data_IF_043090384756
#
_entry.id   IF_043090384756
#
_cell.length_a   1.000
_cell.length_b   1.000
_cell.length_c   1.000
_cell.angle_alpha   90.00
_cell.angle_beta   90.00
_cell.angle_gamma   90.00
#
_symmetry.space_group_name_H-M   'P 1'
#
loop_
_entity.id
_entity.type
_entity.pdbx_description
1 polymer ?
#
# COMPACT_ATOMS: atom_id res chain seq x y z
N UNK A 1 1.15 -17.71 -27.05
CA UNK A 1 2.83 -18.14 -26.99
C UNK A 1 2.72 -19.12 -25.44
N UNK A 2 3.89 -19.97 -25.65
CA UNK A 2 4.19 -20.56 -24.07
C UNK A 2 5.11 -19.66 -23.65
N UNK A 3 4.75 -19.36 -22.19
CA UNK A 3 5.24 -18.69 -21.39
C UNK A 3 5.70 -19.96 -19.58
N UNK A 4 6.28 -19.66 -19.24
CA UNK A 4 6.64 -20.01 -17.73
C UNK A 4 6.67 -19.10 -16.64
N UNK A 5 6.00 -19.94 -15.52
CA UNK A 5 5.64 -19.02 -14.45
C UNK A 5 6.32 -19.65 -13.26
N UNK A 6 7.18 -18.86 -12.58
CA UNK A 6 7.70 -19.77 -11.33
C UNK A 6 6.94 -18.91 -10.49
N UNK A 7 6.29 -19.92 -9.79
CA UNK A 7 5.10 -19.67 -8.40
C UNK A 7 5.21 -20.20 -7.16
N UNK A 8 5.60 -19.42 -5.86
CA UNK A 8 5.77 -19.38 -5.04
C UNK A 8 4.57 -20.30 -4.25
N UNK A 9 4.89 -21.53 -3.45
CA UNK A 9 3.91 -22.28 -2.95
C UNK A 9 4.48 -22.58 -1.70
N UNK A 10 3.12 -22.55 -0.69
CA UNK A 10 3.38 -22.92 0.65
C UNK A 10 2.28 -23.49 1.14
N UNK A 11 1.92 -24.68 1.45
CA UNK A 11 0.89 -24.78 2.26
C UNK A 11 1.14 -25.27 4.23
N UNK A 12 0.64 -24.30 4.82
CA UNK A 12 1.16 -24.35 6.38
C UNK A 12 0.60 -26.20 6.53
N UNK A 13 -0.53 -26.73 6.31
CA UNK A 13 -1.19 -27.96 6.53
C UNK A 13 -0.05 -29.06 6.29
N UNK A 14 0.95 -29.29 4.89
CA UNK A 14 1.40 -29.93 4.56
C UNK A 14 3.10 -29.70 4.21
N UNK A 15 3.19 -28.38 4.17
CA UNK A 15 4.73 -28.62 3.77
C UNK A 15 5.12 -27.42 5.28
N UNK A 16 6.68 -28.18 4.99
CA UNK A 16 7.88 -27.51 6.10
C UNK A 16 8.71 -26.57 5.72
N UNK A 17 8.26 -26.75 4.46
CA UNK A 17 9.62 -25.09 3.40
C UNK A 17 8.67 -24.94 2.77
N UNK A 18 8.84 -23.56 2.22
CA UNK A 18 8.10 -22.83 1.11
C UNK A 18 9.22 -23.09 -0.30
N UNK A 19 8.55 -23.79 -1.23
CA UNK A 19 9.22 -23.77 -2.42
C UNK A 19 8.48 -23.17 -4.06
N UNK A 20 8.51 -23.72 -4.79
CA UNK A 20 8.47 -22.85 -6.46
C UNK A 20 7.94 -24.63 -7.23
N UNK A 21 7.21 -23.90 -7.63
CA UNK A 21 6.09 -24.97 -8.88
C UNK A 21 7.07 -23.74 -9.64
N UNK A 22 7.10 -24.85 -11.67
CA UNK A 22 6.67 -24.24 -12.39
C UNK A 22 5.59 -24.63 -13.58
N UNK A 23 5.02 -23.74 -13.91
CA UNK A 23 4.14 -24.37 -15.10
C UNK A 23 4.04 -23.59 -15.95
N UNK A 24 3.97 -24.11 -17.09
CA UNK A 24 3.85 -23.70 -18.73
C UNK A 24 2.39 -23.40 -19.05
N UNK A 25 2.34 -22.10 -19.77
CA UNK A 25 0.71 -21.95 -20.24
C UNK A 25 0.64 -21.65 -21.50
N UNK A 26 0.04 -21.62 -22.33
CA UNK A 26 -0.38 -20.93 -23.15
C UNK A 26 -0.89 -19.84 -22.92
N UNK A 27 -0.74 -18.44 -23.68
CA UNK A 27 -0.67 -17.10 -22.74
C UNK A 27 -0.48 -16.51 -24.32
N UNK A 28 -1.32 -15.31 -24.16
CA UNK A 28 -1.10 -14.07 -25.28
C UNK A 28 -0.66 -12.53 -24.72
N UNK A 29 0.33 -11.77 -25.43
CA UNK A 29 0.92 -10.64 -24.99
C UNK A 29 0.15 -9.75 -24.04
N UNK A 30 -1.19 -9.69 -24.44
CA UNK A 30 -1.98 -8.82 -23.74
C UNK A 30 -2.80 -9.53 -22.17
N UNK A 31 -2.52 -10.83 -22.63
CA UNK A 31 -3.12 -11.40 -20.82
C UNK A 31 -2.84 -10.60 -19.93
N UNK A 32 -3.68 -10.44 -19.04
CA UNK A 32 -3.08 -10.12 -17.68
C UNK A 32 -2.31 -11.20 -16.99
N UNK A 33 -1.42 -11.04 -16.15
CA UNK A 33 -0.77 -12.05 -15.06
C UNK A 33 -1.93 -12.77 -13.95
N UNK A 34 -2.98 -12.25 -13.76
CA UNK A 34 -4.16 -12.76 -13.31
C UNK A 34 -4.92 -13.47 -13.91
N UNK A 35 -5.31 -13.93 -15.36
CA UNK A 35 -5.19 -14.46 -16.23
C UNK A 35 -5.12 -15.44 -16.05
N UNK A 36 -3.30 -15.57 -16.41
CA UNK A 36 -2.48 -16.49 -16.35
C UNK A 36 -2.12 -17.56 -15.32
N UNK A 37 -2.63 -16.92 -13.98
CA UNK A 37 -3.21 -17.67 -12.74
C UNK A 37 -4.00 -18.09 -12.43
N UNK A 38 -5.29 -17.97 -12.98
CA UNK A 38 -6.58 -18.46 -13.64
C UNK A 38 -6.29 -19.52 -14.30
N UNK A 39 -5.37 -19.46 -15.64
CA UNK A 39 -5.06 -20.62 -16.10
C UNK A 39 -4.36 -21.71 -15.47
N UNK A 40 -3.79 -21.48 -14.86
CA UNK A 40 -2.78 -22.53 -14.07
C UNK A 40 -3.57 -23.32 -13.07
N UNK A 41 -4.52 -22.18 -11.94
CA UNK A 41 -5.28 -23.07 -11.36
C UNK A 41 -6.90 -24.05 -11.84
N UNK A 42 -6.56 -23.22 -12.59
CA UNK A 42 -8.34 -24.40 -13.86
C UNK A 42 -7.84 -25.61 -14.40
N UNK A 43 -6.53 -25.34 -15.01
CA UNK A 43 -5.92 -26.19 -15.99
C UNK A 43 -4.79 -27.29 -15.32
N UNK A 44 -4.17 -27.18 -14.86
CA UNK A 44 -3.13 -27.62 -14.24
C UNK A 44 -2.64 -27.79 -12.73
N UNK A 45 -3.04 -26.97 -11.61
CA UNK A 45 -3.13 -27.29 -10.34
C UNK A 45 -4.52 -26.40 -9.52
N UNK A 46 -5.34 -26.83 -9.06
CA UNK A 46 -6.49 -26.27 -8.51
C UNK A 46 -6.16 -25.81 -7.53
N UNK A 47 -5.25 -26.32 -6.67
CA UNK A 47 -4.38 -26.17 -5.34
C UNK A 47 -3.69 -24.87 -4.83
N UNK A 48 -3.67 -24.02 -6.15
CA UNK A 48 -2.90 -22.78 -6.11
C UNK A 48 -3.85 -21.71 -5.48
N UNK A 49 -3.28 -20.82 -4.28
CA UNK A 49 -3.93 -20.02 -3.63
C UNK A 49 -3.63 -19.09 -3.88
N UNK A 50 -4.64 -18.19 -4.47
CA UNK A 50 -4.26 -16.15 -4.47
C UNK A 50 -5.59 -15.60 -4.23
N UNK A 51 -5.67 -14.72 -4.15
CA UNK A 51 -6.85 -13.54 -3.68
C UNK A 51 -6.84 -13.16 -4.94
N UNK A 52 -8.60 -13.04 -5.70
CA UNK A 52 -9.19 -12.02 -6.62
C UNK A 52 -10.18 -11.59 -6.59
N UNK A 53 -10.68 -10.54 -6.98
CA UNK A 53 -12.26 -10.02 -6.92
C UNK A 53 -12.92 -9.25 -8.14
N UNK A 54 -12.12 -7.71 -8.24
CA UNK A 54 -12.61 -6.75 -9.47
C UNK A 54 -12.29 -7.08 -10.52
N UNK A 55 -10.87 -7.83 -10.57
CA UNK A 55 -9.88 -7.80 -12.11
C UNK A 55 -9.74 -6.81 -12.77
N UNK A 56 -9.61 -5.12 -11.92
CA UNK A 56 -9.58 -4.28 -12.57
C UNK A 56 -9.04 -3.29 -12.48
N UNK A 57 -8.08 -3.45 -11.49
CA UNK A 57 -7.29 -2.25 -10.50
C UNK A 57 -8.34 -1.67 -9.64
N UNK A 58 -9.34 -1.75 -8.63
CA UNK A 58 -9.99 -1.14 -7.51
C UNK A 58 -10.27 -1.51 -6.46
N UNK A 59 -10.43 -3.40 -6.17
CA UNK A 59 -10.02 -4.18 -5.29
C UNK A 59 -9.12 -3.76 -4.27
N UNK A 60 -7.75 -4.19 -5.04
CA UNK A 60 -6.94 -4.26 -4.93
C UNK A 60 -6.16 -5.40 -4.15
N UNK A 61 -6.92 -6.33 -4.22
CA UNK A 61 -7.07 -7.53 -3.30
C UNK A 61 -5.74 -9.17 -3.97
N UNK A 62 -5.62 -8.38 -5.60
CA UNK A 62 -4.33 -9.16 -5.77
C UNK A 62 -2.89 -8.54 -6.12
N UNK A 63 -2.30 -8.04 -5.24
CA UNK A 63 -1.82 -7.60 -4.93
C UNK A 63 -0.30 -8.43 -4.26
N UNK A 64 0.44 -8.92 -5.06
CA UNK A 64 1.72 -10.29 -5.44
C UNK A 64 3.31 -9.45 -5.65
N UNK A 65 3.76 -9.76 -5.15
CA UNK A 65 5.47 -9.86 -6.16
C UNK A 65 5.71 -10.26 -7.14
N UNK A 66 5.96 -9.33 -8.26
CA UNK A 66 5.96 -10.29 -9.83
C UNK A 66 7.48 -10.05 -10.21
N UNK A 67 8.36 -10.62 -10.66
CA UNK A 67 10.19 -10.62 -10.77
C UNK A 67 10.47 -8.94 -9.61
N UNK A 68 10.70 -9.86 -8.73
CA UNK A 68 10.52 -8.38 -7.22
C UNK A 68 9.93 -7.06 -6.91
N UNK A 69 8.83 -7.18 -8.34
CA UNK A 69 8.10 -5.32 -8.04
C UNK A 69 6.68 -6.22 -7.35
N UNK A 70 6.41 -5.02 -6.20
CA UNK A 70 5.10 -5.21 -5.65
C UNK A 70 4.12 -4.84 -6.83
N UNK A 71 2.86 -5.41 -7.17
CA UNK A 71 2.10 -4.62 -8.57
C UNK A 71 0.80 -5.45 -8.00
N UNK A 72 -0.19 -5.45 -8.75
CA UNK A 72 -1.46 -6.11 -8.72
C UNK A 72 -1.35 -6.89 -10.28
N UNK A 73 -1.94 -8.25 -9.98
CA UNK A 73 -1.82 -9.01 -10.98
C UNK A 73 -2.62 -8.84 -12.14
N UNK A 74 -3.84 -8.33 -11.68
CA UNK A 74 -4.89 -7.59 -12.65
C UNK A 74 -4.53 -6.28 -13.83
N UNK A 75 -3.40 -5.83 -13.26
CA UNK A 75 -3.14 -4.51 -13.71
C UNK A 75 -1.79 -5.24 -14.65
N UNK A 76 -1.02 -5.86 -14.62
CA UNK A 76 0.21 -6.39 -15.33
C UNK A 76 0.05 -6.98 -16.33
N UNK A 77 0.18 -6.87 -17.85
CA UNK A 77 0.22 -7.49 -19.04
C UNK A 77 1.74 -8.94 -18.75
N UNK A 78 1.90 -9.79 -19.60
CA UNK A 78 2.67 -10.92 -20.06
C UNK A 78 3.55 -9.80 -20.73
N UNK A 79 3.05 -8.99 -21.85
CA UNK A 79 4.21 -8.32 -22.63
C UNK A 79 4.95 -7.29 -21.82
N UNK A 80 4.63 -6.70 -20.71
CA UNK A 80 5.27 -5.58 -19.63
C UNK A 80 6.70 -6.72 -18.84
N UNK A 81 6.90 -8.23 -19.17
CA UNK A 81 8.13 -8.87 -18.54
C UNK A 81 8.55 -9.76 -19.86
N UNK A 82 10.31 -10.09 -19.47
CA UNK A 82 10.65 -10.65 -20.32
C UNK A 82 9.94 -12.05 -20.26
N UNK A 83 9.48 -12.64 -21.44
CA UNK A 83 8.96 -13.68 -21.60
C UNK A 83 9.76 -15.04 -22.13
N UNK A 84 10.99 -14.61 -22.64
CA UNK A 84 11.57 -15.75 -23.05
C UNK A 84 12.79 -16.35 -21.55
N UNK A 85 12.06 -15.46 -20.27
CA UNK A 85 12.53 -16.16 -19.05
C UNK A 85 11.81 -16.40 -17.95
N UNK A 86 12.14 -16.61 -17.16
CA UNK A 86 10.44 -17.50 -16.47
C UNK A 86 9.74 -16.20 -15.59
N UNK A 87 8.45 -15.81 -15.19
CA UNK A 87 7.98 -14.77 -14.54
C UNK A 87 7.69 -15.37 -13.47
N UNK A 88 8.25 -14.98 -12.47
CA UNK A 88 8.31 -15.13 -10.91
C UNK A 88 7.11 -14.38 -10.44
N UNK A 89 6.64 -15.41 -9.42
CA UNK A 89 5.43 -14.68 -8.84
C UNK A 89 5.74 -15.15 -6.81
N UNK A 90 5.50 -14.32 -6.69
CA UNK A 90 5.80 -14.30 -5.22
C UNK A 90 4.40 -13.54 -4.24
N UNK A 91 4.31 -13.74 -2.77
CA UNK A 91 2.88 -13.06 -2.17
C UNK A 91 3.90 -11.69 -1.86
N UNK A 92 3.15 -10.89 -1.28
CA UNK A 92 3.54 -9.79 -0.90
C UNK A 92 4.97 -9.58 0.05
N UNK A 93 6.23 -9.29 0.27
CA UNK A 93 7.23 -8.94 0.86
C UNK A 93 6.56 -8.69 2.23
N UNK A 94 7.32 -8.42 3.21
CA UNK A 94 6.52 -7.59 4.51
C UNK A 94 5.44 -8.62 5.73
N UNK A 95 4.58 -9.22 4.67
CA UNK A 95 3.46 -9.83 5.25
C UNK A 95 3.74 -11.24 5.25
N UNK A 96 3.07 -11.94 6.82
CA UNK A 96 2.92 -13.34 6.80
C UNK A 96 2.36 -14.07 6.02
N UNK A 97 3.09 -15.07 5.26
CA UNK A 97 1.97 -16.03 3.81
C UNK A 97 0.95 -16.63 4.88
N UNK A 98 -0.12 -16.44 4.47
CA UNK A 98 -0.94 -17.79 5.01
C UNK A 98 -0.76 -19.10 4.08
N UNK A 99 -0.89 -18.98 2.97
CA UNK A 99 -1.08 -20.03 1.91
C UNK A 99 -0.19 -19.73 0.61
N UNK A 100 0.15 -20.54 -0.34
CA UNK A 100 0.74 -20.04 -1.62
C UNK A 100 0.97 -18.45 -1.98
N UNK A 101 0.18 -17.20 -2.24
CA UNK A 101 0.12 -16.16 -3.05
C UNK A 101 -0.48 -15.46 -1.84
N UNK A 102 -1.16 -15.80 -0.49
CA UNK A 102 -2.04 -15.67 0.14
C UNK A 102 -1.68 -14.99 1.35
N UNK A 103 -1.26 -13.83 2.12
CA UNK A 103 -0.77 -12.94 2.82
C UNK A 103 -1.58 -12.78 3.72
N UNK A 104 -1.32 -12.62 4.90
CA UNK A 104 -2.06 -11.80 6.36
C UNK A 104 -2.10 -10.75 6.32
N UNK A 105 -3.46 -10.05 6.11
CA UNK A 105 -3.36 -8.07 5.89
C UNK A 105 -3.75 -7.84 7.43
N UNK A 106 -3.78 -8.51 8.47
CA UNK A 106 -4.52 -8.16 9.73
C UNK A 106 -3.58 -6.88 10.09
N UNK A 107 -1.97 -7.64 10.36
CA UNK A 107 -1.25 -6.26 10.96
C UNK A 107 -1.18 -4.86 10.39
N UNK A 108 -1.41 -4.74 8.71
CA UNK A 108 -1.92 -4.30 7.91
C UNK A 108 -2.65 -3.00 8.60
N UNK A 109 -3.77 -3.53 8.71
CA UNK A 109 -5.25 -2.81 8.74
C UNK A 109 -5.19 -2.51 10.67
N UNK A 110 -4.40 -3.31 11.45
CA UNK A 110 -4.46 -2.75 12.65
C UNK A 110 -3.62 -1.72 12.78
N UNK A 111 -2.31 -1.54 11.63
CA UNK A 111 -1.63 -0.03 11.90
C UNK A 111 -2.49 1.35 11.07
N UNK A 112 -3.04 0.66 10.52
CA UNK A 112 -3.85 2.13 10.16
C UNK A 112 -4.95 2.15 10.76
N UNK A 113 -5.63 1.13 11.83
CA UNK A 113 -6.50 1.76 12.78
C UNK A 113 -5.94 2.43 14.07
N UNK A 114 -4.61 2.03 14.38
CA UNK A 114 -3.79 2.66 15.60
C UNK A 114 -3.56 3.89 15.68
N UNK A 115 -3.64 4.21 14.68
CA UNK A 115 -2.97 5.89 14.38
C UNK A 115 -4.23 6.66 13.71
N UNK A 116 -5.30 5.95 13.63
CA UNK A 116 -6.64 6.68 13.09
C UNK A 116 -7.20 7.27 14.58
N UNK A 117 -7.64 8.58 14.88
CA UNK A 117 -7.98 9.25 15.91
C UNK A 117 -9.68 8.07 16.02
N UNK A 118 -9.88 8.32 17.04
CA UNK A 118 -11.72 7.51 17.21
C UNK A 118 -12.00 8.39 16.81
N UNK A 119 -12.94 8.82 15.95
CA UNK A 119 -13.61 9.70 15.24
C UNK A 119 -14.34 10.78 16.53
N UNK A 120 -13.64 11.77 16.04
CA UNK A 120 -14.42 13.14 17.38
C UNK A 120 -15.73 13.38 16.22
N UNK A 121 -17.07 12.70 17.01
CA UNK A 121 -18.30 13.30 16.43
C UNK A 121 -18.54 14.78 16.63
N UNK A 122 -17.91 15.51 15.86
CA UNK A 122 -18.36 16.35 15.44
C UNK A 122 -19.92 16.64 15.49
N UNK A 123 -20.75 16.99 16.58
CA UNK A 123 -22.03 17.29 16.47
C UNK A 123 -22.03 18.80 16.38
N UNK A 124 -21.11 19.14 15.53
CA UNK A 124 -21.00 20.77 14.94
C UNK A 124 -22.05 20.89 13.88
N UNK A 125 -23.53 20.85 14.33
CA UNK A 125 -24.63 20.61 13.09
C UNK A 125 -24.06 22.52 12.69
N UNK A 126 -23.67 22.55 11.52
CA UNK A 126 -23.22 23.68 11.03
C UNK A 126 -24.37 24.54 10.07
N UNK A 127 -25.71 23.62 9.70
CA UNK A 127 -26.67 23.83 9.26
C UNK A 127 -26.63 24.59 7.99
N UNK A 128 -24.92 24.02 7.15
CA UNK A 128 -25.06 24.10 5.91
C UNK A 128 -23.49 23.45 5.33
N UNK A 129 -23.97 22.80 4.27
CA UNK A 129 -22.81 22.48 3.13
C UNK A 129 -21.21 23.03 3.45
N UNK A 130 -20.70 22.43 4.15
CA UNK A 130 -18.77 22.70 4.40
C UNK A 130 -17.96 22.75 2.68
N UNK A 131 -18.17 24.05 2.15
CA UNK A 131 -17.88 24.16 0.68
C UNK A 131 -16.05 23.95 1.01
N UNK A 132 -15.31 23.64 -0.18
CA UNK A 132 -14.04 23.52 -0.42
C UNK A 132 -13.33 23.94 -1.60
N UNK A 133 -12.95 24.87 -1.49
CA UNK A 133 -11.88 25.33 -2.35
C UNK A 133 -11.54 24.40 -3.52
N UNK A 134 -11.40 24.40 -5.17
CA UNK A 134 -10.34 23.76 -6.04
C UNK A 134 -8.88 23.55 -5.30
N UNK A 135 -8.25 24.55 -4.82
CA UNK A 135 -6.95 24.39 -4.16
C UNK A 135 -6.74 23.88 -3.01
N UNK A 136 -7.89 23.87 -2.14
CA UNK A 136 -7.70 23.17 -0.98
C UNK A 136 -7.99 21.84 -1.11
N UNK A 137 -8.99 21.08 -2.13
CA UNK A 137 -9.16 20.16 -2.51
C UNK A 137 -8.28 19.16 -3.11
N UNK A 138 -7.33 19.99 -3.84
CA UNK A 138 -6.10 19.58 -4.86
C UNK A 138 -4.70 18.84 -3.63
N UNK A 139 -5.05 19.89 -2.54
CA UNK A 139 -3.50 19.38 -1.35
C UNK A 139 -3.74 17.74 -1.18
N UNK A 140 -4.86 17.16 -1.10
CA UNK A 140 -5.33 15.45 -0.39
C UNK A 140 -5.59 15.24 -1.55
N UNK A 141 -6.31 15.32 -2.24
CA UNK A 141 -6.99 14.42 -3.62
C UNK A 141 -6.17 13.54 -4.32
N UNK A 142 -5.05 13.15 -4.70
CA UNK A 142 -4.15 11.75 -4.81
C UNK A 142 -4.68 11.49 -3.60
N UNK A 143 -4.27 11.42 -2.07
CA UNK A 143 -4.63 10.61 -1.35
C UNK A 143 -5.89 9.68 -1.06
N UNK A 144 -6.98 10.11 -2.25
CA UNK A 144 -8.28 9.56 -2.07
C UNK A 144 -8.29 8.59 -3.11
N UNK A 145 -6.92 8.60 -3.71
CA UNK A 145 -6.79 7.31 -4.81
C UNK A 145 -6.62 6.22 -4.37
N UNK A 146 -6.27 5.97 -2.89
CA UNK A 146 -5.91 4.34 -2.15
C UNK A 146 -6.44 3.86 -2.14
N UNK A 147 -6.55 2.60 -2.55
CA UNK A 147 -7.17 1.44 -2.58
C UNK A 147 -6.96 0.20 -1.33
N UNK A 148 -5.90 0.88 -1.00
CA UNK A 148 -5.68 -0.19 0.53
C UNK A 148 -4.74 -1.47 -0.13
N UNK A 149 -4.39 -1.77 -1.16
CA UNK A 149 -3.74 -2.98 -1.30
C UNK A 149 -2.23 -3.68 -1.44
N UNK A 150 -1.56 -2.96 -0.63
CA UNK A 150 -0.62 -3.84 0.29
C UNK A 150 0.84 -3.15 -0.28
N UNK A 151 0.64 -3.16 -1.75
CA UNK A 151 1.63 -2.99 -2.50
C UNK A 151 2.76 -2.41 -2.14
N UNK A 152 2.57 -0.85 -1.39
CA UNK A 152 3.55 0.04 -1.06
C UNK A 152 4.21 -0.32 0.01
N UNK A 153 4.08 -0.89 1.07
CA UNK A 153 4.27 -2.18 2.17
C UNK A 153 5.61 -3.26 1.99
N UNK A 154 4.92 -4.01 1.13
CA UNK A 154 5.77 -5.30 0.70
C UNK A 154 7.15 -4.57 -0.28
N UNK A 155 6.95 -3.35 -1.31
CA UNK A 155 8.18 -2.28 -1.65
C UNK A 155 8.93 -1.42 -0.82
N UNK A 156 8.67 -1.70 0.49
CA UNK A 156 9.32 -0.32 1.32
C UNK A 156 10.53 -1.18 1.93
N UNK A 157 11.86 -0.64 1.60
CA UNK A 157 12.83 -1.18 2.59
C UNK A 157 13.61 -1.20 4.03
N UNK A 158 12.36 -0.08 4.56
CA UNK A 158 12.81 0.15 6.01
C UNK A 158 11.47 -1.15 6.70
N UNK A 159 10.37 -1.24 6.21
CA UNK A 159 9.53 -2.31 6.55
C UNK A 159 9.72 -3.60 6.45
N UNK A 160 10.48 -3.67 5.39
CA UNK A 160 11.22 -5.09 4.91
C UNK A 160 12.25 -5.38 5.65
N UNK A 161 13.49 -4.63 6.08
CA UNK A 161 14.22 -4.64 6.73
C UNK A 161 15.21 -4.19 7.78
N UNK A 162 14.93 -2.63 7.82
CA UNK A 162 15.06 -1.99 8.80
C UNK A 162 14.32 -1.71 10.16
N UNK A 163 12.91 -1.54 10.06
CA UNK A 163 12.16 -1.05 11.21
C UNK A 163 10.76 -1.46 11.17
N UNK A 164 10.52 -2.38 11.48
CA UNK A 164 8.96 -3.36 11.00
C UNK A 164 8.02 -2.71 12.04
N UNK A 165 8.52 -1.98 13.01
CA UNK A 165 7.20 -0.84 13.70
C UNK A 165 6.98 0.13 13.16
N UNK A 166 7.46 0.78 11.94
CA UNK A 166 7.28 1.92 11.38
C UNK A 166 6.04 1.64 10.54
N UNK A 167 5.14 2.70 11.28
CA UNK A 167 3.70 2.68 10.91
C UNK A 167 3.36 2.38 8.96
N UNK A 168 4.54 2.97 7.81
CA UNK A 168 4.54 2.26 6.67
C UNK A 168 3.95 3.51 5.85
N UNK A 169 3.97 3.56 4.32
CA UNK A 169 3.50 4.28 3.38
C UNK A 169 1.72 4.72 3.55
N UNK A 170 1.33 3.55 3.77
CA UNK A 170 -0.40 4.21 3.30
C UNK A 170 -0.65 4.68 4.88
N UNK A 171 -0.38 4.72 5.88
CA UNK A 171 -1.10 4.60 7.05
C UNK A 171 -0.62 6.24 6.76
N UNK A 172 0.37 6.60 6.63
CA UNK A 172 0.91 8.13 6.70
C UNK A 172 -0.40 8.59 5.46
N UNK A 173 0.21 7.90 4.32
CA UNK A 173 -1.08 8.84 3.38
C UNK A 173 -2.36 8.91 3.31
N UNK A 174 -2.73 7.97 4.10
CA UNK A 174 -4.03 7.97 5.07
C UNK A 174 -4.58 9.37 6.00
N UNK A 175 -3.73 9.46 6.59
CA UNK A 175 -3.68 10.27 7.37
C UNK A 175 -2.96 11.71 7.33
N UNK A 176 -2.49 11.69 5.89
CA UNK A 176 -2.04 13.01 5.58
C UNK A 176 -3.85 13.51 4.49
N UNK A 177 -4.67 12.28 4.14
CA UNK A 177 -5.81 13.03 3.54
C UNK A 177 -6.47 14.12 4.61
N UNK A 178 -6.71 13.42 5.66
CA UNK A 178 -7.20 13.77 6.88
C UNK A 178 -6.51 15.43 7.15
N UNK A 179 -5.50 15.52 7.42
CA UNK A 179 -4.71 16.25 8.14
C UNK A 179 -4.48 17.78 6.84
N UNK A 180 -4.57 17.41 5.91
CA UNK A 180 -4.84 19.24 4.48
C UNK A 180 -6.20 18.86 4.15
N UNK A 181 -7.09 18.24 4.51
CA UNK A 181 -8.43 18.64 4.50
C UNK A 181 -8.58 19.37 5.55
N UNK A 182 -9.31 20.85 5.03
CA UNK A 182 -9.73 22.03 5.47
C UNK A 182 -10.58 21.68 6.51
N UNK A 183 -11.81 20.63 6.39
CA UNK A 183 -12.69 20.89 6.93
C UNK A 183 -12.25 19.72 8.76
N UNK A 184 -11.26 18.93 8.40
CA UNK A 184 -10.84 18.30 9.51
C UNK A 184 -10.55 19.14 10.68
N UNK A 185 -11.41 18.83 11.96
CA UNK A 185 -10.88 19.78 13.08
C UNK A 185 -9.61 19.26 13.70
N UNK A 186 -9.45 17.88 13.82
CA UNK A 186 -8.24 16.93 15.20
C UNK A 186 -7.32 17.09 14.40
N UNK A 187 -7.03 18.26 13.53
CA UNK A 187 -5.55 18.19 12.50
C UNK A 187 -4.42 18.11 13.37
N UNK A 188 -4.63 18.23 14.40
CA UNK A 188 -3.21 18.75 15.37
C UNK A 188 -2.95 17.30 16.68
N UNK A 189 -4.26 17.01 16.44
CA UNK A 189 -4.26 15.31 17.31
C UNK A 189 -3.43 14.46 16.21
N UNK A 190 -3.94 14.58 15.05
CA UNK A 190 -3.30 13.78 13.66
C UNK A 190 -1.81 13.82 13.84
N UNK A 191 -1.24 15.02 13.63
CA UNK A 191 0.02 15.90 13.53
C UNK A 191 0.98 15.11 14.88
N UNK A 192 0.51 14.98 16.31
CA UNK A 192 1.10 14.39 17.75
C UNK A 192 1.41 12.96 17.26
N UNK A 193 0.57 12.62 16.66
CA UNK A 193 0.41 10.45 16.37
C UNK A 193 1.32 10.56 15.40
N UNK A 194 1.46 10.83 14.46
CA UNK A 194 2.34 10.44 13.07
C UNK A 194 4.06 11.27 13.77
N UNK A 195 4.61 12.02 14.65
CA UNK A 195 5.30 12.41 15.39
C UNK A 195 6.29 11.76 16.07
N UNK A 196 5.27 10.34 16.27
CA UNK A 196 6.12 9.55 17.38
C UNK A 196 7.00 8.84 16.77
N UNK A 197 7.83 8.41 17.29
CA UNK A 197 8.90 7.19 16.75
C UNK A 197 8.19 6.05 16.08
N UNK A 198 8.52 5.69 14.90
CA UNK A 198 8.20 4.78 13.88
C UNK A 198 6.60 5.64 13.42
N UNK A 199 6.47 6.70 13.45
CA UNK A 199 5.83 7.07 12.69
C UNK A 199 6.75 7.97 11.55
N UNK A 200 6.44 9.25 10.82
CA UNK A 200 6.83 9.60 9.51
C UNK A 200 8.41 9.81 9.45
N UNK A 201 8.94 10.30 10.60
CA UNK A 201 10.67 9.75 10.69
C UNK A 201 10.72 8.88 10.40
N UNK A 202 10.02 7.38 10.38
CA UNK A 202 10.78 6.13 10.27
C UNK A 202 11.24 6.26 8.28
N UNK A 203 10.35 7.02 7.79
CA UNK A 203 10.42 7.14 6.18
C UNK A 203 12.04 7.82 5.94
N UNK A 204 12.74 7.08 5.15
CA UNK A 204 13.92 7.54 4.59
C UNK A 204 13.84 7.97 3.26
N UNK A 205 12.82 8.11 2.52
CA UNK A 205 12.67 8.30 1.03
C UNK A 205 13.13 7.78 0.20
N UNK A 206 13.05 6.45 -0.21
CA UNK A 206 13.64 5.42 -1.25
C UNK A 206 12.81 5.61 -2.12
N UNK A 207 11.35 6.05 -2.03
CA UNK A 207 10.35 6.43 -3.40
C UNK A 207 9.50 5.50 -4.13
N UNK A 208 10.40 3.82 -3.38
CA UNK A 208 9.41 2.62 -3.57
C UNK A 208 8.13 2.07 -3.82
N UNK A 209 7.41 3.24 -2.53
CA UNK A 209 5.88 3.37 -2.17
C UNK A 209 5.48 4.20 -3.44
N UNK A 210 5.85 4.76 -4.05
CA UNK A 210 5.50 5.81 -5.15
C UNK A 210 5.59 5.35 -5.98
N UNK A 211 6.79 4.53 -6.58
CA UNK A 211 7.05 3.79 -7.59
C UNK A 211 6.02 2.53 -8.02
N UNK A 212 5.71 1.94 -7.38
CA UNK A 212 5.10 0.35 -7.41
C UNK A 212 3.40 0.70 -7.07
N UNK A 213 2.88 1.96 -6.57
CA UNK A 213 1.78 2.46 -6.14
C UNK A 213 0.57 2.50 -8.03
N UNK A 214 -0.31 1.39 -7.67
CA UNK A 214 -1.18 0.75 -8.88
C UNK A 214 -2.17 1.90 -9.32
N UNK A 215 -2.15 3.07 -8.30
CA UNK A 215 -3.10 4.20 -8.46
C UNK A 215 -2.39 5.41 -8.91
N UNK A 216 -0.92 5.31 -9.02
CA UNK A 216 -0.44 6.11 -9.12
C UNK A 216 -0.07 7.38 -8.31
N UNK A 217 -0.40 7.41 -7.09
CA UNK A 217 -0.21 8.14 -6.14
C UNK A 217 1.33 8.66 -5.54
N UNK A 218 1.70 10.22 -5.37
CA UNK A 218 2.68 10.26 -5.30
C UNK A 218 2.65 10.13 -3.64
N UNK A 219 3.19 9.00 -2.92
CA UNK A 219 3.22 8.55 -1.39
C UNK A 219 4.44 9.52 -0.77
N UNK A 220 5.52 9.06 -1.24
CA UNK A 220 6.89 9.45 -0.72
C UNK A 220 6.63 11.02 -0.42
N UNK A 221 6.37 12.10 -1.87
CA UNK A 221 6.04 13.67 -1.99
C UNK A 221 4.73 13.47 -0.40
N UNK A 222 3.38 12.97 -0.45
CA UNK A 222 2.43 13.07 0.35
C UNK A 222 3.26 12.99 2.38
N UNK A 223 4.02 12.27 2.33
CA UNK A 223 4.83 11.59 3.73
C UNK A 223 6.29 13.09 3.95
N UNK A 224 6.48 13.53 2.79
CA UNK A 224 7.30 14.81 2.79
C UNK A 224 7.00 15.73 3.19
N UNK A 225 5.17 16.17 2.83
CA UNK A 225 4.52 17.04 2.70
C UNK A 225 3.51 17.21 4.27
N UNK A 226 4.13 15.87 4.87
CA UNK A 226 3.54 15.75 6.06
C UNK A 226 4.58 16.18 7.31
N UNK A 227 6.19 15.22 6.58
CA UNK A 227 7.01 16.26 7.85
C UNK A 227 7.12 17.61 7.48
N UNK A 228 7.16 18.19 6.55
CA UNK A 228 7.08 19.43 6.30
C UNK A 228 6.52 20.22 7.75
N UNK A 229 4.81 19.68 7.63
CA UNK A 229 3.73 20.73 8.14
C UNK A 229 4.09 20.22 9.82
N UNK A 230 4.73 19.20 9.97
CA UNK A 230 5.34 19.28 11.39
C UNK A 230 5.95 19.91 11.78
N UNK A 231 7.14 19.85 10.89
CA UNK A 231 8.23 21.22 11.24
C UNK A 231 7.45 22.66 11.48
N UNK A 232 6.93 22.71 10.83
CA UNK A 232 5.84 24.13 10.84
C UNK A 232 5.51 25.05 12.03
N UNK A 233 4.75 23.42 12.66
CA UNK A 233 3.93 23.45 13.74
C UNK A 233 5.19 23.82 14.79
N UNK A 234 5.65 23.10 14.93
CA UNK A 234 7.00 23.19 16.19
C UNK A 234 7.55 24.83 16.08
N UNK A 235 7.68 24.84 14.77
CA UNK A 235 8.90 26.41 14.92
C UNK A 235 7.48 27.38 14.86
N UNK A 236 6.23 27.55 15.11
CA UNK A 236 5.22 28.45 15.32
C UNK A 236 5.03 28.52 16.85
N UNK A 237 4.88 27.22 17.31
CA UNK A 237 5.55 27.38 18.72
C UNK A 237 6.20 27.95 19.51
N UNK A 238 7.55 27.49 18.93
CA UNK A 238 8.71 28.31 19.63
C UNK A 238 8.46 29.58 19.53
N UNK A 239 8.13 30.46 18.51
CA UNK A 239 8.24 31.72 18.17
C UNK A 239 6.82 32.40 18.93
N UNK A 240 5.80 31.61 19.36
CA UNK A 240 4.71 31.94 20.30
C UNK A 240 4.65 32.36 21.63
N UNK A 241 5.72 30.86 22.29
CA UNK A 241 6.84 30.83 23.35
C UNK A 241 7.57 31.86 23.94
N UNK A 242 8.39 32.83 22.78
CA UNK A 242 9.84 33.46 22.39
C UNK A 242 9.35 35.01 22.61
N UNK A 243 8.05 35.17 22.44
CA UNK A 243 7.34 36.71 22.39
C UNK A 243 6.70 36.69 23.34
N UNK A 244 6.15 35.81 24.08
CA UNK A 244 5.44 36.12 26.45
C UNK A 244 6.44 36.32 26.58
N UNK A 245 7.57 35.88 26.67
CA UNK A 245 9.11 36.07 27.83
C UNK A 245 9.52 37.94 27.38
#
# INVERSE_FOLDING_TARGET
MNVAFKVYRFNPESDKEPHYDVFEIETEPNDRILDCLNKIRWQQDSTLSFRMSCAHGICGSDGLTINSQSALACQKLVKDYDFAKEILIEPLKYFRVVKDLIVDLNPFFERIKSITPKAVQTTVNFGKERIQSIQERSRFDDALKCILCGCCYGACPVMTEQDQEFIGPAAILREQRYIFDSRTPDTKERLQILKKPHGVWGCKSYYMCTVVCPKKIKVTEAILRTKKKIIQEQQSKIHQQAGEN
#
